data_IF_397495847668
#
_entry.id   IF_397495847668
#
_cell.length_a   1.000
_cell.length_b   1.000
_cell.length_c   1.000
_cell.angle_alpha   90.00
_cell.angle_beta   90.00
_cell.angle_gamma   90.00
#
_symmetry.space_group_name_H-M   'P 1'
#
loop_
_entity.id
_entity.type
_entity.pdbx_description
1 polymer ?
#
# COMPACT_ATOMS: atom_id res chain seq x y z
N UNK A 1 3.60 -4.95 -19.86
CA UNK A 1 4.37 -6.64 -19.23
C UNK A 1 6.10 -6.15 -18.74
N UNK A 2 5.92 -6.59 -17.80
CA UNK A 2 7.47 -6.58 -16.88
C UNK A 2 8.66 -7.11 -17.53
N UNK A 3 9.66 -6.35 -18.04
CA UNK A 3 10.76 -7.64 -18.45
C UNK A 3 11.14 -8.39 -18.43
N UNK A 4 11.08 -9.20 -19.19
CA UNK A 4 11.45 -10.61 -18.99
C UNK A 4 12.43 -11.58 -17.93
N UNK A 5 13.23 -10.39 -16.82
CA UNK A 5 14.22 -10.81 -16.37
C UNK A 5 13.72 -10.30 -14.73
N UNK A 6 12.99 -9.78 -14.77
CA UNK A 6 11.77 -8.91 -13.15
C UNK A 6 10.88 -9.81 -12.82
N UNK A 7 10.93 -11.66 -13.63
CA UNK A 7 9.97 -12.42 -12.85
C UNK A 7 9.79 -12.51 -11.34
N UNK A 8 9.08 -12.65 -10.47
CA UNK A 8 9.02 -13.06 -9.25
C UNK A 8 9.58 -11.99 -8.34
N UNK A 9 9.51 -11.91 -7.27
CA UNK A 9 10.18 -11.03 -5.95
C UNK A 9 8.77 -10.54 -5.04
N UNK A 10 8.93 -10.03 -4.00
CA UNK A 10 7.76 -9.49 -3.34
C UNK A 10 7.54 -7.83 -3.32
N UNK A 11 5.95 -7.93 -3.02
CA UNK A 11 5.46 -6.46 -3.14
C UNK A 11 5.41 -5.87 -1.80
N UNK A 12 5.34 -4.77 -1.11
CA UNK A 12 5.34 -4.50 -0.27
C UNK A 12 4.17 -3.44 -0.52
N UNK A 13 2.97 -3.31 0.17
CA UNK A 13 1.75 -2.60 0.66
C UNK A 13 1.25 -1.82 1.72
N UNK A 14 2.03 -0.70 1.74
CA UNK A 14 1.56 -0.45 3.47
C UNK A 14 0.72 0.67 3.66
N UNK A 15 -0.11 0.67 4.84
CA UNK A 15 -1.22 1.59 4.60
C UNK A 15 -1.87 1.39 6.17
N UNK A 16 -2.74 2.39 5.88
CA UNK A 16 -3.34 2.44 7.89
C UNK A 16 -4.05 1.53 8.16
N UNK A 17 -4.50 0.65 7.12
CA UNK A 17 -5.87 0.08 6.85
C UNK A 17 -6.94 -0.09 8.09
N UNK A 18 -7.64 0.95 8.02
CA UNK A 18 -8.94 1.37 9.03
C UNK A 18 -10.06 1.87 8.41
N UNK A 19 -10.81 0.26 8.19
CA UNK A 19 -10.40 -0.83 8.05
C UNK A 19 -9.99 -1.28 6.50
N UNK A 20 -9.45 -2.09 6.44
CA UNK A 20 -9.19 -2.84 5.33
C UNK A 20 -10.02 -2.98 4.34
N UNK A 21 -10.20 -3.13 3.03
CA UNK A 21 -11.43 -3.07 2.19
C UNK A 21 -11.20 -3.85 0.95
N UNK A 22 -12.23 -4.11 -0.03
CA UNK A 22 -12.25 -4.69 -1.11
C UNK A 22 -10.78 -3.88 -2.64
N UNK A 23 -11.15 -2.19 -2.26
CA UNK A 23 -10.38 -1.55 -2.86
C UNK A 23 -8.79 -1.83 -2.86
N UNK A 24 -8.64 -1.98 -1.71
CA UNK A 24 -7.11 -2.44 -1.41
C UNK A 24 -6.89 -3.54 -2.02
N UNK A 25 -7.79 -4.92 -1.66
CA UNK A 25 -7.24 -6.13 -2.02
C UNK A 25 -7.36 -6.37 -3.35
N UNK A 26 -8.11 -5.87 -4.10
CA UNK A 26 -8.79 -5.46 -5.79
C UNK A 26 -7.02 -5.08 -5.82
N UNK A 27 -6.42 -3.94 -5.93
CA UNK A 27 -5.36 -3.01 -5.77
C UNK A 27 -4.62 -4.04 -5.92
N UNK A 28 -4.31 -4.52 -4.38
CA UNK A 28 -3.38 -5.66 -4.26
C UNK A 28 -3.01 -6.76 -5.64
N UNK A 29 -4.44 -7.90 -5.89
CA UNK A 29 -4.09 -8.47 -6.50
C UNK A 29 -3.53 -7.95 -7.89
N UNK A 30 -4.30 -6.81 -8.89
CA UNK A 30 -3.79 -6.13 -9.68
C UNK A 30 -2.07 -5.97 -9.80
N UNK A 31 -1.94 -5.49 -8.71
CA UNK A 31 -0.28 -5.22 -8.96
C UNK A 31 0.68 -6.42 -8.80
N UNK A 32 -0.01 -7.41 -7.89
CA UNK A 32 0.61 -8.99 -7.69
C UNK A 32 1.00 -9.64 -9.39
N UNK A 33 -0.18 -9.46 -10.20
CA UNK A 33 -0.68 -10.14 -11.63
C UNK A 33 0.54 -9.62 -12.69
N UNK A 34 0.15 -6.93 -12.12
CA UNK A 34 0.78 -6.86 -13.14
C UNK A 34 2.47 -6.72 -13.34
N UNK A 35 2.90 -6.80 -11.89
CA UNK A 35 4.26 -6.65 -11.97
C UNK A 35 5.04 -8.17 -11.48
N UNK A 36 4.18 -9.04 -12.22
CA UNK A 36 4.58 -10.99 -11.51
C UNK A 36 5.39 -10.78 -10.61
N UNK A 37 4.82 -10.18 -9.18
CA UNK A 37 5.45 -10.63 -7.81
C UNK A 37 4.77 -12.40 -7.39
N UNK A 38 5.50 -12.94 -6.51
CA UNK A 38 4.78 -14.09 -5.85
C UNK A 38 4.05 -13.67 -4.77
N UNK A 39 4.57 -12.93 -4.29
CA UNK A 39 3.32 -12.25 -2.92
C UNK A 39 3.31 -10.70 -3.23
N UNK A 40 2.27 -10.09 -1.99
CA UNK A 40 2.58 -9.06 -1.75
C UNK A 40 2.20 -9.23 -0.07
N UNK A 41 2.91 -8.38 0.74
CA UNK A 41 3.47 -8.00 2.08
C UNK A 41 2.05 -7.13 2.21
N UNK A 42 0.67 -7.15 2.98
CA UNK A 42 0.13 -6.17 3.83
C UNK A 42 0.61 -5.74 5.06
N UNK A 43 1.00 -4.36 4.94
CA UNK A 43 1.69 -3.60 5.94
C UNK A 43 0.94 -2.64 6.62
N UNK A 44 0.34 -2.92 7.77
CA UNK A 44 -0.61 -2.09 8.51
C UNK A 44 0.38 -0.83 9.24
N UNK A 45 0.56 0.56 9.01
CA UNK A 45 1.19 1.20 9.78
C UNK A 45 1.03 1.02 11.19
N UNK A 46 1.82 1.42 12.34
CA UNK A 46 1.74 1.30 13.73
C UNK A 46 1.08 2.95 14.39
N UNK A 47 2.12 3.78 13.70
CA UNK A 47 1.93 5.25 13.72
C UNK A 47 1.55 5.68 12.72
N UNK A 48 0.76 6.13 12.06
CA UNK A 48 0.83 6.92 10.66
C UNK A 48 1.94 8.44 11.06
N UNK A 49 3.01 8.89 10.62
CA UNK A 49 3.51 9.92 10.60
C UNK A 49 2.59 11.12 9.93
N UNK A 50 1.77 10.89 9.22
CA UNK A 50 0.65 12.03 8.28
C UNK A 50 -0.40 11.94 8.90
N UNK A 51 -1.09 10.84 10.03
CA UNK A 51 -2.90 11.03 10.40
C UNK A 51 -2.60 11.33 11.86
N UNK A 52 -3.49 12.29 12.24
CA UNK A 52 -3.88 12.45 13.55
C UNK A 52 -4.74 11.35 13.69
N UNK A 53 -4.36 10.74 15.39
CA UNK A 53 -4.89 9.87 15.82
C UNK A 53 -6.08 9.32 15.94
N UNK A 54 -7.03 10.40 15.74
CA UNK A 54 -8.40 10.76 16.36
C UNK A 54 -9.19 9.88 15.00
N UNK A 55 -9.83 8.40 15.61
CA UNK A 55 -10.67 8.29 14.60
C UNK A 55 -10.33 6.69 14.11
N UNK A 56 -8.70 6.36 14.43
CA UNK A 56 -7.65 5.24 13.93
C UNK A 56 -7.93 4.22 15.11
N UNK A 57 -9.12 2.75 14.70
CA UNK A 57 -9.05 2.00 15.65
C UNK A 57 -7.45 1.39 16.09
N UNK A 58 -7.32 0.66 16.90
CA UNK A 58 -5.70 0.27 17.60
C UNK A 58 -5.42 -0.76 16.76
N UNK A 59 -3.96 -0.73 17.04
CA UNK A 59 -3.28 -1.32 16.16
C UNK A 59 -3.70 -2.95 15.82
N UNK A 60 -4.05 -3.78 17.15
CA UNK A 60 -4.35 -5.01 17.41
C UNK A 60 -5.44 -5.23 16.20
N UNK A 61 -7.00 -4.33 16.41
CA UNK A 61 -7.71 -4.47 15.27
C UNK A 61 -7.53 -4.46 14.00
N UNK A 62 -6.80 -3.74 13.67
CA UNK A 62 -6.31 -3.21 12.26
C UNK A 62 -5.31 -4.30 11.96
N UNK A 63 -4.46 -4.99 12.64
CA UNK A 63 -3.80 -6.65 12.12
C UNK A 63 -5.13 -7.43 11.95
N UNK A 64 -5.79 -7.69 12.99
CA UNK A 64 -6.75 -8.60 12.64
C UNK A 64 -7.60 -8.80 11.85
N UNK A 65 -7.68 -6.89 11.26
CA UNK A 65 -8.96 -7.10 10.03
C UNK A 65 -8.10 -7.32 8.62
N UNK A 66 -6.96 -6.85 8.81
CA UNK A 66 -5.90 -7.77 7.08
C UNK A 66 -5.14 -8.97 7.61
N UNK A 67 -5.34 -9.52 8.12
CA UNK A 67 -5.13 -11.41 8.72
C UNK A 67 -6.99 -11.47 8.14
N UNK A 68 -7.85 -11.21 8.34
CA UNK A 68 -8.94 -11.83 7.83
C UNK A 68 -9.30 -11.46 6.94
N UNK A 69 -8.97 -10.65 6.01
CA UNK A 69 -9.01 -10.17 4.87
C UNK A 69 -7.93 -11.30 3.91
N UNK A 70 -7.18 -10.92 4.08
CA UNK A 70 -5.84 -11.78 2.95
C UNK A 70 -6.31 -13.34 3.46
N UNK A 71 -6.95 -14.20 4.30
CA UNK A 71 -7.37 -15.51 4.28
C UNK A 71 -7.76 -16.21 3.45
N UNK A 72 -7.08 -16.97 2.89
CA UNK A 72 -6.90 -17.85 1.81
C UNK A 72 -7.12 -17.65 0.35
N UNK A 73 -5.64 -16.21 0.84
CA UNK A 73 -4.94 -16.06 -0.90
C UNK A 73 -3.70 -15.89 -0.33
N UNK A 74 -3.37 -17.26 -0.94
CA UNK A 74 -1.63 -16.95 -0.52
C UNK A 74 -0.66 -15.49 -1.48
N UNK A 75 -1.13 -15.43 -2.65
CA UNK A 75 -0.68 -14.54 -2.94
C UNK A 75 -0.47 -12.76 -2.04
N UNK A 76 -1.30 -12.84 -1.13
CA UNK A 76 -1.26 -11.81 -0.31
C UNK A 76 -1.24 -12.26 1.55
N UNK A 77 -0.11 -11.77 1.85
CA UNK A 77 0.23 -11.71 3.23
C UNK A 77 0.61 -11.01 4.50
N UNK A 78 -0.32 -10.89 5.16
CA UNK A 78 -0.14 -9.89 6.21
C UNK A 78 1.34 -9.49 6.89
N UNK A 79 1.73 -8.81 7.30
CA UNK A 79 3.00 -8.58 7.74
C UNK A 79 3.42 -7.32 8.84
N UNK A 80 3.29 -7.85 9.95
CA UNK A 80 3.65 -7.11 11.18
C UNK A 80 4.96 -5.95 11.79
N UNK A 81 5.35 -6.38 10.52
CA UNK A 81 6.96 -5.87 11.05
C UNK A 81 6.76 -4.28 11.56
N UNK A 82 5.57 -3.69 11.35
CA UNK A 82 5.81 -1.89 11.67
C UNK A 82 4.92 -1.99 12.92
N UNK A 83 4.04 -3.08 13.68
CA UNK A 83 3.36 -2.66 14.75
C UNK A 83 4.21 -3.10 16.07
N UNK A 84 5.13 -4.02 15.83
CA UNK A 84 6.57 -4.10 16.83
C UNK A 84 7.14 -3.18 17.00
N UNK A 85 7.50 -1.67 16.12
CA UNK A 85 8.75 -0.45 16.10
C UNK A 85 7.51 0.18 17.42
N UNK A 86 8.82 0.52 17.68
CA UNK A 86 8.51 1.75 18.83
C UNK A 86 8.56 3.11 17.80
N UNK A 87 7.62 4.04 17.68
CA UNK A 87 7.27 5.46 17.21
C UNK A 87 7.28 5.38 15.73
N UNK A 88 7.25 6.26 15.26
CA UNK A 88 6.77 6.50 13.41
C UNK A 88 7.13 5.20 12.48
N UNK A 89 6.62 4.79 11.92
CA UNK A 89 6.50 3.95 10.89
C UNK A 89 7.31 4.57 9.48
N UNK A 90 8.63 4.26 9.23
CA UNK A 90 9.19 5.11 8.05
C UNK A 90 9.24 4.12 7.44
N UNK A 91 9.16 3.92 5.85
CA UNK A 91 9.09 3.01 5.02
C UNK A 91 10.32 2.60 4.79
N UNK A 92 11.55 3.48 4.86
CA UNK A 92 12.69 2.79 4.83
C UNK A 92 13.27 1.76 5.29
N UNK A 93 12.60 1.69 6.82
CA UNK A 93 13.26 0.62 7.81
C UNK A 93 12.09 -0.83 7.31
N UNK A 94 10.87 -0.55 6.38
CA UNK A 94 10.12 -1.85 6.62
C UNK A 94 10.47 -2.37 5.04
N UNK A 95 11.70 -1.53 4.30
CA UNK A 95 12.29 -1.61 3.26
C UNK A 95 13.24 -2.63 3.56
N UNK A 96 14.16 -2.31 4.52
CA UNK A 96 15.44 -3.17 5.10
C UNK A 96 15.00 -4.09 5.70
N UNK A 97 13.61 -4.12 6.35
CA UNK A 97 13.76 -5.27 6.97
C UNK A 97 13.23 -6.40 5.97
N UNK A 98 12.60 -6.23 4.70
CA UNK A 98 12.49 -7.33 3.82
C UNK A 98 13.68 -7.57 3.38
N UNK A 99 14.55 -6.74 2.79
CA UNK A 99 15.74 -6.96 2.09
C UNK A 99 16.54 -8.10 3.04
N UNK A 100 16.69 -7.93 4.23
CA UNK A 100 17.26 -8.60 5.48
C UNK A 100 16.86 -9.89 5.33
N UNK A 101 15.28 -10.11 5.37
CA UNK A 101 14.32 -11.42 5.38
C UNK A 101 14.97 -12.01 3.76
N UNK A 102 14.65 -11.40 2.74
CA UNK A 102 14.35 -12.42 1.11
C UNK A 102 15.98 -12.13 0.85
N UNK A 103 17.22 -11.66 1.30
CA UNK A 103 18.18 -11.48 0.94
C UNK A 103 18.78 -10.35 -0.24
N UNK A 104 19.86 -9.99 -0.71
CA UNK A 104 20.10 -8.90 -1.80
C UNK A 104 19.45 -9.05 -2.80
N UNK A 105 19.41 -10.32 -3.78
CA UNK A 105 18.89 -10.46 -5.31
C UNK A 105 17.68 -10.26 -5.35
N UNK A 106 16.95 -10.70 -4.44
CA UNK A 106 15.40 -11.07 -4.49
C UNK A 106 14.97 -9.38 -4.96
N UNK A 107 13.91 -9.40 -6.04
CA UNK A 107 13.07 -7.91 -6.15
C UNK A 107 12.10 -7.88 -5.25
N UNK A 108 12.44 -6.52 -4.80
CA UNK A 108 11.16 -5.63 -4.01
C UNK A 108 10.74 -4.62 -4.66
N UNK A 109 9.51 -4.61 -5.05
CA UNK A 109 8.51 -3.64 -5.22
C UNK A 109 7.67 -2.99 -4.02
N UNK A 110 7.85 -1.72 -4.35
CA UNK A 110 7.24 -0.67 -2.92
C UNK A 110 6.05 -0.16 -3.64
N UNK A 111 4.61 -0.79 -3.59
CA UNK A 111 3.59 -0.22 -4.20
C UNK A 111 2.76 0.84 -3.10
N UNK A 112 3.14 2.04 -3.91
CA UNK A 112 2.23 3.35 -3.48
C UNK A 112 0.87 3.82 -3.86
N UNK A 113 0.52 4.82 -3.54
CA UNK A 113 -0.65 5.72 -4.52
C UNK A 113 -0.04 6.55 -5.12
N UNK A 114 -0.86 7.56 -6.17
CA UNK A 114 -0.35 8.92 -6.89
C UNK A 114 0.27 9.99 -5.89
N UNK A 115 -0.81 10.01 -4.66
CA UNK A 115 -0.82 10.70 -3.70
C UNK A 115 0.50 11.03 -3.00
N UNK A 116 0.44 9.53 -2.33
CA UNK A 116 1.83 9.10 -1.71
C UNK A 116 2.96 9.54 -2.21
N UNK A 117 3.26 8.99 -3.67
CA UNK A 117 4.18 9.28 -4.61
C UNK A 117 4.72 11.11 -4.84
N UNK A 118 3.29 11.84 -4.58
CA UNK A 118 3.88 13.76 -4.68
C UNK A 118 4.71 13.42 -3.47
N UNK A 119 4.23 13.19 -2.24
CA UNK A 119 5.08 13.54 -0.98
C UNK A 119 6.47 12.89 -0.72
N UNK A 120 6.44 11.50 -1.98
CA UNK A 120 7.83 10.82 -1.26
C UNK A 120 8.98 12.01 -1.30
N UNK A 121 9.17 12.87 -2.05
CA UNK A 121 10.48 13.69 -1.38
C UNK A 121 10.68 14.16 0.13
N UNK A 122 9.34 14.06 0.68
CA UNK A 122 9.67 14.31 2.19
C UNK A 122 9.57 13.22 3.24
N UNK A 123 9.33 11.99 2.40
CA UNK A 123 10.11 10.53 3.51
C UNK A 123 11.11 10.48 3.93
N UNK A 124 11.20 9.89 4.79
CA UNK A 124 13.02 9.59 5.35
C UNK A 124 13.82 8.96 4.45
N UNK A 125 14.98 9.76 4.10
CA UNK A 125 15.85 8.77 3.16
C UNK A 125 15.32 8.14 1.92
N UNK A 126 15.02 9.02 1.05
CA UNK A 126 13.92 8.38 -0.06
C UNK A 126 15.05 8.07 -1.19
N UNK A 127 16.26 8.27 -0.96
CA UNK A 127 17.32 7.71 -1.64
C UNK A 127 17.44 6.46 -1.48
N UNK A 128 17.55 5.86 -0.22
CA UNK A 128 17.88 5.35 0.35
C UNK A 128 16.81 4.06 -0.27
N UNK A 129 15.32 4.45 0.01
CA UNK A 129 14.52 3.45 -0.44
C UNK A 129 14.65 3.12 -1.68
N UNK A 130 14.74 4.48 -3.12
CA UNK A 130 15.22 3.80 -4.65
C UNK A 130 16.31 3.24 -4.68
N UNK A 131 17.78 3.07 -3.80
CA UNK A 131 18.69 1.86 -3.50
C UNK A 131 18.36 0.55 -3.65
N UNK A 132 16.99 0.11 -2.78
CA UNK A 132 16.80 -1.09 -2.02
C UNK A 132 15.58 -1.57 -2.96
N UNK A 133 15.13 -0.74 -3.45
CA UNK A 133 13.07 -1.19 -4.22
C UNK A 133 12.83 -0.63 -5.28
N UNK A 134 12.28 -1.45 -6.47
CA UNK A 134 11.74 -0.80 -7.21
C UNK A 134 10.44 0.36 -6.53
N UNK A 135 10.07 1.59 -7.19
CA UNK A 135 8.54 1.82 -6.71
C UNK A 135 7.53 1.54 -8.27
N UNK A 136 6.80 1.25 -7.22
CA UNK A 136 5.19 0.84 -8.38
C UNK A 136 4.53 1.70 -8.00
N UNK A 137 4.15 3.39 -8.78
CA UNK A 137 2.72 3.91 -8.24
C UNK A 137 1.17 3.41 -9.17
N UNK A 138 0.44 3.01 -8.09
CA UNK A 138 -0.62 2.82 -8.73
C UNK A 138 -1.45 4.11 -8.49
N UNK A 139 -2.52 4.19 -10.28
CA UNK A 139 -2.91 5.48 -10.31
C UNK A 139 -4.44 4.43 -10.80
N UNK A 140 -5.43 5.55 -10.55
CA UNK A 140 -6.91 4.85 -10.38
C UNK A 140 -7.46 6.01 -11.34
N UNK A 141 -8.88 6.22 -12.14
CA UNK A 141 -9.62 6.58 -13.16
C UNK A 141 -10.27 7.96 -11.89
N UNK A 142 -10.24 8.66 -12.19
CA UNK A 142 -9.72 9.71 -13.71
C UNK A 142 -8.50 10.36 -13.07
N UNK A 143 -7.69 8.99 -13.93
CA UNK A 143 -5.88 9.77 -13.83
C UNK A 143 -6.08 10.30 -15.78
N UNK A 144 -5.12 11.48 -15.55
CA UNK A 144 -4.81 12.06 -17.11
C UNK A 144 -4.33 11.49 -17.94
N UNK A 145 -4.80 10.84 -19.04
CA UNK A 145 -3.72 10.21 -19.92
C UNK A 145 -2.80 11.13 -20.37
N UNK A 146 -2.24 11.96 -20.27
CA UNK A 146 -1.35 13.03 -20.36
C UNK A 146 -0.71 12.76 -19.44
N UNK A 147 -0.95 12.58 -18.22
CA UNK A 147 -0.14 12.31 -17.15
C UNK A 147 1.29 10.95 -17.37
N UNK A 148 2.60 11.41 -17.74
CA UNK A 148 3.40 10.77 -17.83
C UNK A 148 4.31 10.69 -16.69
N UNK A 149 5.30 9.27 -16.14
CA UNK A 149 6.19 9.11 -15.29
C UNK A 149 7.23 10.32 -15.20
N UNK A 150 7.39 10.97 -16.20
CA UNK A 150 8.32 11.69 -16.35
C UNK A 150 7.34 13.12 -15.60
N UNK A 151 6.06 13.68 -15.53
CA UNK A 151 5.15 14.52 -15.04
C UNK A 151 5.55 14.32 -13.45
N UNK A 152 5.52 13.45 -12.95
CA UNK A 152 5.75 13.03 -11.75
C UNK A 152 7.11 12.60 -11.44
N UNK A 153 8.21 13.76 -12.08
CA UNK A 153 9.49 14.18 -11.56
C UNK A 153 9.38 14.41 -10.43
N UNK A 154 10.43 13.57 -9.36
CA UNK A 154 10.48 13.83 -8.17
C UNK A 154 11.62 15.34 -8.15
N UNK A 155 11.01 15.94 -7.44
CA UNK A 155 11.15 17.74 -7.79
C UNK A 155 12.81 17.45 -6.53
N UNK A 156 13.89 17.33 -7.20
CA UNK A 156 15.17 17.37 -5.96
C UNK A 156 15.52 16.14 -6.22
N UNK A 157 15.03 14.62 -6.22
CA UNK A 157 16.12 13.65 -6.54
C UNK A 157 16.62 13.35 -7.64
N UNK A 158 17.94 13.25 -7.16
CA UNK A 158 19.86 13.42 -8.08
C UNK A 158 19.49 11.82 -8.57
N UNK A 159 20.27 11.82 -9.93
CA UNK A 159 20.74 10.16 -10.09
C UNK A 159 19.23 9.78 -10.89
N UNK A 160 17.84 9.92 -11.32
CA UNK A 160 17.29 9.64 -12.21
C UNK A 160 17.17 9.83 -14.00
N UNK A 161 17.12 8.72 -14.61
CA UNK A 161 16.92 9.41 -15.96
C UNK A 161 15.57 8.67 -16.30
N UNK A 162 14.61 9.11 -17.12
CA UNK A 162 13.75 8.78 -18.12
C UNK A 162 14.64 7.72 -19.06
N UNK A 163 13.54 6.47 -19.03
CA UNK A 163 14.03 5.64 -20.41
C UNK A 163 12.92 5.58 -20.97
N UNK A 164 12.74 6.11 -22.31
CA UNK A 164 11.44 6.31 -23.11
C UNK A 164 11.52 5.03 -24.09
N UNK A 165 12.01 4.25 -23.78
CA UNK A 165 11.56 3.09 -24.48
C UNK A 165 10.97 2.10 -23.41
N UNK A 166 11.17 1.95 -22.31
CA UNK A 166 9.97 1.34 -21.28
C UNK A 166 9.27 1.98 -20.91
N UNK A 167 9.25 3.74 -20.87
CA UNK A 167 8.53 4.49 -19.97
C UNK A 167 8.73 4.65 -18.74
N UNK A 168 9.73 4.24 -18.29
CA UNK A 168 10.15 4.29 -16.48
C UNK A 168 10.99 5.04 -16.81
N UNK A 169 11.62 5.49 -15.15
CA UNK A 169 12.26 6.43 -14.80
C UNK A 169 13.27 5.31 -14.00
N UNK A 170 14.75 5.27 -14.35
CA UNK A 170 15.22 4.47 -13.79
C UNK A 170 16.34 5.14 -12.87
N UNK A 171 16.76 5.03 -11.64
CA UNK A 171 17.68 5.76 -10.93
C UNK A 171 19.17 4.93 -11.21
N UNK A 172 20.55 5.97 -10.48
CA UNK A 172 21.64 5.58 -10.99
C UNK A 172 21.97 3.56 -10.21
N UNK A 173 21.52 3.23 -9.13
CA UNK A 173 21.38 1.82 -8.68
C UNK A 173 20.88 0.94 -9.71
N UNK A 174 20.13 1.16 -11.17
CA UNK A 174 19.36 0.52 -11.66
C UNK A 174 17.83 0.18 -11.85
N UNK A 175 17.64 0.69 -9.68
CA UNK A 175 16.17 0.29 -9.59
C UNK A 175 15.24 1.28 -10.53
N UNK A 176 13.72 1.22 -10.59
CA UNK A 176 12.96 2.24 -11.63
C UNK A 176 11.79 2.79 -10.55
N UNK A 177 11.32 3.40 -11.19
CA UNK A 177 9.78 3.85 -11.08
C UNK A 177 8.91 3.98 -11.65
N UNK A 178 7.93 3.32 -11.63
CA UNK A 178 7.09 2.54 -12.83
C UNK A 178 5.50 3.54 -12.31
N UNK A 179 4.56 3.73 -13.06
CA UNK A 179 3.05 3.88 -13.16
C UNK A 179 2.54 2.09 -13.42
N UNK A 180 1.63 1.96 -12.70
CA UNK A 180 0.42 1.07 -13.14
C UNK A 180 -1.33 1.54 -12.63
N UNK A 181 -1.48 1.33 -13.69
CA UNK A 181 -2.58 1.90 -13.38
C UNK A 181 -3.54 0.43 -13.49
N UNK A 182 -5.09 0.77 -12.25
CA UNK A 182 -5.05 -0.38 -11.30
C UNK A 182 -7.18 0.13 -11.96
N UNK A 183 -7.53 -1.05 -11.91
CA UNK A 183 -9.21 -0.50 -12.24
C UNK A 183 -9.80 0.10 -11.44
N UNK A 184 -9.04 0.32 -10.17
CA UNK A 184 -9.82 1.52 -9.30
C UNK A 184 -11.06 1.28 -9.05
N UNK A 185 -11.52 0.56 -7.31
CA UNK A 185 -12.92 0.62 -6.92
C UNK A 185 -12.88 2.06 -5.91
N UNK A 186 -13.90 3.04 -6.09
CA UNK A 186 -14.24 4.09 -5.30
C UNK A 186 -14.66 3.28 -4.17
N UNK A 187 -13.83 3.04 -2.96
CA UNK A 187 -14.18 2.06 -1.97
C UNK A 187 -13.28 3.28 -1.11
N UNK A 188 -13.54 3.57 0.27
CA UNK A 188 -12.59 4.63 0.78
C UNK A 188 -12.98 4.51 2.54
N UNK A 189 -12.12 3.57 2.87
CA UNK A 189 -12.14 3.55 4.86
C UNK A 189 -12.95 5.05 5.59
N UNK A 190 -12.71 5.76 5.11
CA UNK A 190 -13.44 6.95 5.79
C UNK A 190 -14.67 6.87 5.43
N UNK A 191 -15.34 6.38 4.45
CA UNK A 191 -16.72 6.54 3.83
C UNK A 191 -17.11 5.15 4.70
N UNK A 192 -16.28 3.96 5.04
CA UNK A 192 -17.00 3.04 5.37
C UNK A 192 -17.00 3.11 7.20
N UNK A 193 -16.30 4.03 7.60
CA UNK A 193 -16.49 4.56 8.83
C UNK A 193 -17.58 5.37 8.99
N UNK A 194 -17.84 6.31 8.11
CA UNK A 194 -19.00 7.04 8.61
C UNK A 194 -20.47 6.17 8.18
N UNK A 195 -20.34 5.37 7.40
CA UNK A 195 -21.31 4.15 7.21
C UNK A 195 -21.95 3.85 8.25
N UNK A 196 -20.65 2.65 9.36
CA UNK A 196 -20.73 1.83 10.60
C UNK A 196 -21.47 3.23 11.59
N UNK A 197 -20.87 4.34 11.45
CA UNK A 197 -20.85 5.61 12.70
C UNK A 197 -22.46 5.87 12.58
N UNK A 198 -23.27 5.83 11.08
CA UNK A 198 -24.85 6.17 10.64
C UNK A 198 -25.36 4.60 10.61
N UNK A 199 -25.10 3.59 11.20
CA UNK A 199 -25.68 2.94 10.82
C UNK A 199 -26.50 1.89 9.58
N UNK A 200 -25.34 2.41 8.43
CA UNK A 200 -25.05 1.74 7.49
C UNK A 200 -24.63 0.13 7.24
N UNK A 201 -25.19 -0.36 5.95
CA UNK A 201 -24.73 -1.18 5.67
C UNK A 201 -22.72 -1.23 5.22
N UNK A 202 -22.71 -1.70 5.23
CA UNK A 202 -20.19 -1.89 4.95
C UNK A 202 -20.25 -3.49 3.99
N UNK A 203 -22.05 -3.87 3.68
CA UNK A 203 -21.73 -5.25 3.16
C UNK A 203 -21.03 -4.81 1.81
N UNK A 204 -20.11 -5.91 1.19
CA UNK A 204 -19.53 -5.41 0.12
C UNK A 204 -18.38 -4.45 -0.42
N UNK A 205 -18.10 -3.98 0.71
CA UNK A 205 -17.13 -2.95 0.40
C UNK A 205 -15.82 -3.62 1.57
N UNK A 206 -15.87 -4.48 2.43
CA UNK A 206 -15.41 -4.80 3.11
C UNK A 206 -15.45 -6.24 2.41
N UNK A 207 -14.34 -7.83 2.94
CA UNK A 207 -14.63 -8.68 3.43
C UNK A 207 -15.54 -9.48 4.20
N UNK A 208 -16.51 -9.85 4.64
CA UNK A 208 -17.32 -10.85 4.85
C UNK A 208 -16.77 -10.95 6.45
N UNK A 209 -15.90 -11.65 6.45
CA UNK A 209 -15.14 -11.70 7.92
C UNK A 209 -14.79 -10.43 8.84
N UNK A 210 -14.50 -9.81 8.07
CA UNK A 210 -13.99 -7.82 7.94
C UNK A 210 -15.21 -7.25 8.92
N UNK A 211 -16.22 -7.68 8.07
CA UNK A 211 -17.92 -7.08 8.30
C UNK A 211 -17.72 -7.20 9.75
N UNK A 212 -18.27 -9.06 9.90
CA UNK A 212 -18.04 -9.43 10.82
C UNK A 212 -17.61 -8.86 12.51
N UNK A 213 -15.97 -8.95 11.99
CA UNK A 213 -15.10 -8.56 12.89
C UNK A 213 -15.59 -6.80 13.55
N UNK A 214 -15.51 -5.88 12.88
CA UNK A 214 -16.03 -4.56 13.05
C UNK A 214 -17.47 -4.30 14.05
N UNK A 215 -18.51 -5.04 13.57
CA UNK A 215 -19.76 -5.47 14.00
C UNK A 215 -19.46 -6.35 15.81
N UNK A 216 -18.82 -7.34 15.98
CA UNK A 216 -18.90 -8.09 17.03
C UNK A 216 -17.40 -7.18 17.85
N UNK A 217 -16.68 -6.33 17.63
CA UNK A 217 -15.99 -5.45 18.88
C UNK A 217 -16.64 -3.73 18.43
N UNK A 218 -17.88 -3.88 17.44
CA UNK A 218 -18.34 -2.37 17.80
C UNK A 218 -17.20 -1.17 17.36
N UNK A 219 -16.41 -1.70 16.23
CA UNK A 219 -15.42 -0.86 15.96
C UNK A 219 -16.35 0.73 15.43
N UNK A 220 -15.56 2.09 15.09
CA UNK A 220 -15.87 2.78 14.51
C UNK A 220 -17.63 3.39 14.52
N UNK A 221 -18.37 2.63 15.54
CA UNK A 221 -19.43 3.34 15.98
C UNK A 221 -19.25 4.67 17.19
N UNK A 222 -20.31 5.54 16.99
CA UNK A 222 -20.65 6.83 18.03
C UNK A 222 -21.59 6.36 18.78
N UNK A 223 -20.79 7.29 20.36
CA UNK A 223 -21.73 6.56 21.61
C UNK A 223 -23.34 7.11 21.05
N UNK A 224 -24.45 6.16 21.14
CA UNK A 224 -25.47 6.61 20.19
C UNK A 224 -26.02 5.58 19.02
N UNK A 225 -25.15 5.08 18.35
CA UNK A 225 -26.14 4.30 17.14
C UNK A 225 -26.22 2.83 17.24
N UNK A 226 -27.60 2.90 17.00
CA UNK A 226 -28.15 1.53 17.35
C UNK A 226 -27.82 0.52 16.59
N UNK A 227 -28.11 -0.63 17.92
CA UNK A 227 -27.14 -1.85 17.57
C UNK A 227 -27.87 -2.50 16.45
#
# INVERSE_FOLDING_TARGET
>A
MPPPDRKGGVGILGGTFNPIHLGHLRAAEEMREAQALEEIRLVPSAVPPHKVAQGIAAPDHRWRMVELAAKGNPGLRPWDVELGRPGPSYSIDTVRALRDEIGPDRRIAFILGDDAFAEFHTWKDPEAILSLCDLVVMTRPPWPASRSVHDLCIAGASGFRYDAASGTIRHASGRGVSLQRITGLDISATAIRAFVATGRSIRFLVPAAVEAYIAQHGLYRTEGSPA
#
